data_IF_545572782848
#
_entry.id   IF_545572782848
#
_cell.length_a   1.000
_cell.length_b   1.000
_cell.length_c   1.000
_cell.angle_alpha   90.00
_cell.angle_beta   90.00
_cell.angle_gamma   90.00
#
_symmetry.space_group_name_H-M   'P 1'
#
loop_
_entity.id
_entity.type
_entity.pdbx_description
1 polymer ?
#
# COMPACT_ATOMS: atom_id res chain seq x y z
N UNK A 1 3.91 11.92 -1.13
CA UNK A 1 4.17 12.91 0.75
C UNK A 1 4.34 14.36 -0.33
N UNK A 2 3.98 15.42 0.64
CA UNK A 2 3.57 16.99 0.35
C UNK A 2 4.83 17.80 0.55
N UNK A 3 5.44 17.70 -0.52
CA UNK A 3 6.82 18.22 -0.93
C UNK A 3 6.91 19.92 -0.92
N UNK A 4 5.76 20.65 -0.31
CA UNK A 4 5.74 22.22 -0.36
C UNK A 4 6.47 22.80 0.93
N UNK A 5 6.71 23.93 0.94
CA UNK A 5 7.25 24.49 1.56
C UNK A 5 7.02 24.98 3.13
N UNK A 6 5.70 24.92 2.72
CA UNK A 6 4.69 24.40 4.53
C UNK A 6 5.08 23.21 5.44
N UNK A 7 5.63 22.03 4.38
CA UNK A 7 5.89 21.16 5.31
C UNK A 7 7.31 20.60 5.63
N UNK A 8 8.05 21.58 5.96
CA UNK A 8 9.32 21.39 5.96
C UNK A 8 9.22 21.14 7.80
N UNK A 9 8.69 21.55 8.72
CA UNK A 9 8.52 20.95 10.14
C UNK A 9 7.92 19.34 10.35
N UNK A 10 7.33 19.54 9.69
CA UNK A 10 6.63 18.30 9.45
C UNK A 10 7.07 17.07 9.11
N UNK A 11 7.80 17.24 7.62
CA UNK A 11 8.69 16.40 7.65
C UNK A 11 10.27 16.09 7.99
N UNK A 12 10.31 16.73 8.89
CA UNK A 12 11.38 16.58 9.79
C UNK A 12 11.22 16.17 11.12
N UNK A 13 9.80 16.42 11.03
CA UNK A 13 9.03 15.59 12.83
C UNK A 13 8.77 14.34 12.55
N UNK A 14 7.95 13.67 10.79
CA UNK A 14 8.07 12.47 10.44
C UNK A 14 9.05 11.70 10.03
N UNK A 15 10.19 11.97 9.49
CA UNK A 15 11.62 11.13 9.40
C UNK A 15 11.62 10.13 9.88
N UNK A 16 11.75 9.90 11.03
CA UNK A 16 11.94 9.15 12.26
C UNK A 16 11.29 8.49 12.08
N UNK A 17 9.37 8.94 12.22
CA UNK A 17 8.28 7.75 11.64
C UNK A 17 8.29 7.21 11.33
N UNK A 18 8.33 7.37 9.75
CA UNK A 18 8.27 6.92 8.94
C UNK A 18 9.26 5.49 8.69
N UNK A 19 10.51 5.75 9.08
CA UNK A 19 11.60 4.96 8.75
C UNK A 19 10.93 3.81 10.40
N UNK A 20 10.18 3.87 11.29
CA UNK A 20 9.71 3.16 12.58
C UNK A 20 8.94 2.41 11.45
N UNK A 21 8.10 2.36 10.54
CA UNK A 21 6.86 1.56 9.54
C UNK A 21 7.75 0.84 9.33
N UNK A 22 9.04 0.45 8.65
CA UNK A 22 9.83 -0.55 8.23
C UNK A 22 9.54 -1.49 9.14
N UNK A 23 10.13 -1.40 10.54
CA UNK A 23 10.78 -2.21 11.22
C UNK A 23 9.10 -3.13 11.72
N UNK A 24 7.93 -2.32 11.38
CA UNK A 24 6.68 -2.60 12.03
C UNK A 24 5.88 -3.76 10.60
N UNK A 25 6.71 -3.25 9.17
CA UNK A 25 6.37 -3.98 8.07
C UNK A 25 7.06 -5.57 8.35
N UNK A 26 8.43 -5.29 8.77
CA UNK A 26 8.98 -6.41 8.84
C UNK A 26 8.79 -7.34 10.56
N UNK A 27 7.82 -6.65 10.81
CA UNK A 27 7.32 -7.29 12.39
C UNK A 27 6.31 -8.30 11.82
N UNK A 28 5.36 -7.97 10.92
CA UNK A 28 4.19 -8.48 10.41
C UNK A 28 4.81 -9.59 9.53
N UNK A 29 6.19 -9.78 8.89
CA UNK A 29 6.64 -10.05 7.45
C UNK A 29 6.40 -10.47 6.30
N UNK A 30 5.69 -9.31 6.35
CA UNK A 30 5.37 -9.00 5.00
C UNK A 30 6.23 -8.58 3.45
N UNK A 31 5.63 -9.53 2.77
CA UNK A 31 6.56 -9.59 1.25
C UNK A 31 6.26 -8.24 0.58
N UNK A 32 6.83 -6.91 1.16
CA UNK A 32 5.90 -5.86 0.84
C UNK A 32 7.29 -5.05 -0.07
N UNK A 33 6.67 -4.32 -1.39
CA UNK A 33 7.36 -2.97 -1.69
C UNK A 33 7.01 -1.52 -1.58
N UNK A 34 7.51 -0.48 -1.70
CA UNK A 34 7.63 0.45 -0.78
C UNK A 34 8.23 1.37 -1.86
N UNK A 35 7.17 2.69 -2.56
CA UNK A 35 7.58 3.73 -3.02
C UNK A 35 7.03 5.02 -2.37
N UNK A 36 8.12 5.87 -2.72
CA UNK A 36 7.58 7.19 -2.18
C UNK A 36 7.26 8.24 -3.68
N UNK A 37 5.91 8.91 -3.74
CA UNK A 37 6.20 10.04 -4.65
C UNK A 37 5.54 11.34 -3.96
N UNK A 38 6.14 12.30 -4.67
CA UNK A 38 5.27 13.91 -4.60
C UNK A 38 4.18 14.11 -4.78
N UNK A 39 3.57 15.30 -4.09
CA UNK A 39 2.45 15.62 -4.51
C UNK A 39 2.42 16.74 -5.44
N UNK A 40 3.91 17.33 -5.95
CA UNK A 40 4.20 18.35 -7.00
C UNK A 40 4.06 17.39 -8.44
N UNK A 41 3.23 17.91 -9.12
CA UNK A 41 2.41 16.99 -10.34
C UNK A 41 2.94 17.57 -11.16
N UNK A 42 3.60 18.98 -11.15
CA UNK A 42 4.44 19.65 -12.23
C UNK A 42 5.80 19.68 -12.76
N UNK A 43 5.87 19.02 -14.18
CA UNK A 43 7.00 18.90 -14.69
C UNK A 43 6.85 17.40 -15.37
N UNK A 44 7.72 16.96 -16.01
CA UNK A 44 8.37 15.40 -16.45
C UNK A 44 8.52 14.46 -15.78
N UNK A 45 8.37 14.80 -14.55
CA UNK A 45 8.91 13.88 -13.75
C UNK A 45 7.65 13.87 -12.37
N UNK A 46 6.75 14.20 -12.60
CA UNK A 46 5.29 13.95 -12.24
C UNK A 46 4.91 12.62 -11.80
N UNK A 47 4.66 12.01 -10.47
CA UNK A 47 3.80 10.86 -10.48
C UNK A 47 5.02 9.90 -10.92
N UNK A 48 6.94 10.11 -10.53
CA UNK A 48 7.96 9.42 -10.46
C UNK A 48 8.14 9.01 -9.30
N UNK A 49 8.08 7.21 -8.96
CA UNK A 49 8.94 7.26 -7.53
C UNK A 49 10.12 7.80 -7.23
N UNK A 50 10.05 8.19 -6.21
CA UNK A 50 11.32 8.92 -5.78
C UNK A 50 12.51 7.93 -4.77
N UNK A 51 13.72 8.18 -4.73
CA UNK A 51 15.02 7.49 -4.18
C UNK A 51 15.61 6.48 -5.29
N UNK A 52 16.87 5.62 -4.48
CA UNK A 52 17.75 4.96 -5.33
C UNK A 52 18.05 4.17 -4.60
N UNK A 53 17.35 2.51 -4.16
CA UNK A 53 16.36 2.26 -5.25
C UNK A 53 14.93 2.82 -5.21
N UNK A 54 14.33 3.11 -6.15
CA UNK A 54 12.93 3.73 -6.20
C UNK A 54 11.43 2.58 -5.65
N UNK A 55 12.17 1.28 -5.98
CA UNK A 55 11.27 0.48 -5.25
C UNK A 55 12.38 -0.40 -3.96
N UNK A 56 11.72 0.60 -2.81
CA UNK A 56 12.25 -0.40 -1.77
C UNK A 56 11.43 -1.80 -1.25
N UNK A 57 12.66 -3.01 -0.36
CA UNK A 57 11.84 -4.28 -0.44
C UNK A 57 12.61 -4.59 0.79
N UNK A 58 11.97 -5.69 1.76
CA UNK A 58 12.47 -6.09 2.91
C UNK A 58 14.07 -6.52 2.66
N UNK A 59 14.47 -6.92 1.21
CA UNK A 59 16.09 -7.17 0.91
C UNK A 59 16.56 -5.58 0.32
N UNK A 60 16.38 -5.02 0.48
CA UNK A 60 17.05 -3.92 0.00
C UNK A 60 18.21 -3.41 0.57
N UNK A 61 19.69 -3.29 0.15
CA UNK A 61 20.54 -3.19 1.42
C UNK A 61 20.41 -1.56 1.56
N UNK A 62 20.82 -1.34 3.17
CA UNK A 62 20.98 -0.56 3.98
C UNK A 62 19.26 0.43 3.71
N UNK A 63 18.01 -0.34 3.67
CA UNK A 63 17.04 -0.33 3.46
C UNK A 63 16.25 1.15 4.31
N UNK A 64 16.54 1.19 6.04
CA UNK A 64 16.26 2.45 6.66
C UNK A 64 16.86 3.76 6.30
N UNK A 65 18.22 3.78 5.64
CA UNK A 65 18.66 4.69 4.84
C UNK A 65 18.18 5.00 3.32
N UNK A 66 17.70 4.29 2.79
CA UNK A 66 17.64 4.73 1.08
C UNK A 66 16.27 4.69 1.71
N UNK A 67 15.12 4.62 2.40
CA UNK A 67 13.90 5.11 3.12
C UNK A 67 14.19 6.68 3.07
N UNK A 68 14.88 6.83 4.12
CA UNK A 68 14.96 7.94 4.75
C UNK A 68 15.38 9.20 3.49
N UNK A 69 16.17 8.76 2.18
CA UNK A 69 16.50 9.38 1.34
C UNK A 69 15.09 9.78 0.74
N UNK A 70 14.71 8.65 0.09
CA UNK A 70 13.57 8.52 -0.56
C UNK A 70 12.18 9.56 0.25
N UNK A 71 12.24 9.36 1.70
CA UNK A 71 11.31 10.76 2.51
C UNK A 71 11.65 11.91 2.36
N UNK A 72 13.25 12.47 2.05
CA UNK A 72 13.63 13.32 1.77
C UNK A 72 13.53 13.94 0.78
N UNK A 73 11.96 14.05 0.46
CA UNK A 73 11.40 14.79 -0.90
C UNK A 73 11.52 16.52 -0.95
N UNK A 74 11.97 17.36 0.22
CA UNK A 74 12.25 18.32 -0.18
C UNK A 74 10.87 19.21 0.18
N UNK A 75 11.33 20.74 -0.35
CA UNK A 75 9.86 21.59 0.32
C UNK A 75 10.18 22.30 -0.94
N UNK A 76 10.46 22.32 -1.91
CA UNK A 76 10.61 23.14 -3.34
C UNK A 76 9.68 22.70 -4.17
N UNK A 77 8.94 21.79 -3.89
CA UNK A 77 7.17 21.17 -4.78
C UNK A 77 6.67 22.71 -5.11
N UNK A 78 6.16 22.42 -6.04
CA UNK A 78 5.15 23.35 -6.63
C UNK A 78 3.96 22.58 -6.61
N UNK A 79 2.86 23.80 -5.97
CA UNK A 79 1.77 23.35 -5.60
C UNK A 79 0.85 23.72 -7.43
N UNK A 80 -0.55 23.30 -7.51
CA UNK A 80 -1.08 23.11 -6.19
C UNK A 80 -0.71 21.18 -5.90
N UNK A 81 -1.02 21.13 -4.55
CA UNK A 81 -0.71 19.84 -3.62
C UNK A 81 -1.73 18.73 -4.35
N UNK A 82 -1.26 18.13 -5.48
CA UNK A 82 -2.30 16.99 -6.23
C UNK A 82 -1.87 15.61 -5.79
N UNK A 83 -1.94 15.13 -4.36
CA UNK A 83 -1.90 13.76 -3.72
C UNK A 83 -2.25 12.60 -4.97
N UNK A 84 -3.90 12.76 -4.41
CA UNK A 84 -4.62 11.82 -5.08
C UNK A 84 -4.67 11.54 -6.69
N UNK A 85 -3.89 12.86 -7.87
CA UNK A 85 -3.34 12.66 -8.85
C UNK A 85 -2.00 11.95 -8.94
N UNK A 86 -1.16 12.47 -8.00
CA UNK A 86 0.09 11.83 -7.82
C UNK A 86 0.22 10.47 -7.68
N UNK A 87 -0.53 9.74 -6.76
CA UNK A 87 -0.45 8.48 -6.12
C UNK A 87 -1.43 7.37 -7.74
N UNK A 88 -2.28 7.94 -8.42
CA UNK A 88 -2.48 7.38 -9.50
C UNK A 88 -1.88 7.66 -10.76
N UNK A 89 -1.13 8.55 -10.80
CA UNK A 89 -0.09 8.89 -11.98
C UNK A 89 1.15 7.80 -11.70
N UNK A 90 1.36 7.46 -10.24
CA UNK A 90 2.37 7.01 -9.91
C UNK A 90 1.94 5.14 -10.40
N UNK A 91 1.04 4.72 -9.99
CA UNK A 91 0.44 3.42 -10.14
C UNK A 91 0.21 3.18 -11.74
N UNK A 92 -0.31 4.15 -12.67
CA UNK A 92 -0.23 4.31 -13.94
C UNK A 92 0.75 4.06 -14.29
N UNK A 93 2.40 4.72 -14.20
CA UNK A 93 3.70 4.77 -14.76
C UNK A 93 3.94 3.22 -14.25
N UNK A 94 3.60 2.62 -13.55
CA UNK A 94 4.38 1.15 -12.83
C UNK A 94 4.12 -0.03 -13.88
N UNK A 95 3.11 0.60 -15.09
CA UNK A 95 3.05 -0.76 -15.98
C UNK A 95 3.65 -0.32 -17.11
N UNK A 96 3.74 -1.25 -18.16
CA UNK A 96 4.56 -1.47 -19.37
C UNK A 96 5.65 -0.66 -19.29
N UNK A 97 6.33 -0.94 -18.62
CA UNK A 97 8.25 -1.07 -18.56
C UNK A 97 8.24 1.11 -18.12
N UNK A 98 7.15 1.69 -17.26
CA UNK A 98 7.49 2.79 -17.53
C UNK A 98 8.48 3.16 -16.06
N UNK A 99 8.54 4.34 -15.67
CA UNK A 99 9.05 5.00 -14.81
C UNK A 99 9.11 4.61 -13.65
N UNK A 100 8.08 3.85 -13.38
CA UNK A 100 8.04 3.31 -12.22
C UNK A 100 8.34 1.71 -12.08
N UNK A 101 8.24 0.91 -13.58
CA UNK A 101 8.00 -0.19 -13.56
C UNK A 101 8.95 -1.21 -12.22
N UNK A 102 8.07 -2.20 -11.88
CA UNK A 102 8.44 -3.13 -10.87
C UNK A 102 7.55 -2.72 -9.35
N UNK A 103 7.00 -1.66 -9.51
CA UNK A 103 6.51 -1.08 -7.99
C UNK A 103 5.18 -1.79 -7.93
N UNK A 104 4.40 -2.24 -9.20
CA UNK A 104 2.97 -2.80 -8.95
C UNK A 104 2.86 -4.45 -9.18
N UNK A 105 2.57 -5.39 -7.99
CA UNK A 105 2.57 -6.60 -8.15
C UNK A 105 1.56 -7.21 -8.35
N UNK A 106 1.10 -8.60 -9.20
CA UNK A 106 -0.16 -9.03 -8.94
C UNK A 106 -1.13 -9.77 -8.25
N UNK A 107 -0.30 -9.92 -7.24
CA UNK A 107 -0.95 -11.06 -6.33
C UNK A 107 -0.89 -9.92 -4.50
N UNK A 108 -0.48 -8.54 -4.77
CA UNK A 108 -0.05 -7.84 -3.91
C UNK A 108 -1.44 -6.50 -3.64
N UNK A 109 -1.96 -6.61 -1.75
CA UNK A 109 -2.77 -5.52 -1.63
C UNK A 109 -1.76 -4.44 -1.94
N UNK A 110 -2.57 -3.23 -2.14
CA UNK A 110 -2.00 -1.62 -2.68
C UNK A 110 -2.68 -0.89 -1.12
N UNK A 111 -1.74 0.14 -0.63
CA UNK A 111 -1.87 0.99 0.45
C UNK A 111 -1.40 2.06 0.44
N UNK A 112 -1.93 3.22 0.35
CA UNK A 112 -1.48 4.89 -0.31
C UNK A 112 -1.70 5.06 1.00
N UNK A 113 -0.49 5.55 1.59
CA UNK A 113 -0.40 6.88 2.37
C UNK A 113 -0.16 8.07 1.77
N UNK A 114 -1.12 9.16 2.68
CA UNK A 114 -1.29 10.60 1.93
C UNK A 114 -0.52 10.88 3.36
N UNK A 115 0.40 12.06 3.20
CA UNK A 115 1.26 12.41 3.98
C UNK A 115 0.94 14.42 3.64
N UNK A 116 0.25 15.28 4.42
CA UNK A 116 0.27 16.20 4.09
C UNK A 116 -0.29 17.71 5.25
N UNK A 117 -0.20 18.63 5.02
CA UNK A 117 -0.44 19.62 5.88
C UNK A 117 -1.69 20.09 5.13
N UNK A 118 -1.90 20.60 3.98
CA UNK A 118 -3.40 20.78 3.24
C UNK A 118 -4.23 19.61 2.55
N UNK A 119 -5.70 20.13 1.90
CA UNK A 119 -6.36 19.35 1.37
C UNK A 119 -5.59 18.87 -0.32
N UNK A 120 -5.90 17.85 -0.96
CA UNK A 120 -5.74 17.76 -2.59
C UNK A 120 -6.40 18.61 -3.02
N UNK A 121 -5.68 19.07 -4.11
CA UNK A 121 -6.07 19.95 -5.07
C UNK A 121 -5.72 18.91 -6.55
N UNK A 122 -6.00 17.93 -7.16
CA UNK A 122 -5.90 17.05 -7.42
C UNK A 122 -6.79 17.11 -9.22
N UNK A 123 -7.72 18.38 -8.85
CA UNK A 123 -8.91 18.81 -9.88
C UNK A 123 -8.18 18.86 -11.73
N UNK A 124 -7.11 18.91 -11.68
CA UNK A 124 -6.33 18.81 -13.35
C UNK A 124 -6.35 17.82 -13.60
N UNK A 125 -5.47 16.82 -12.77
CA UNK A 125 -5.37 15.16 -13.35
C UNK A 125 -6.61 14.40 -13.28
N UNK A 126 -7.30 14.61 -12.20
CA UNK A 126 -8.10 13.79 -11.85
C UNK A 126 -9.94 14.32 -12.22
N UNK A 127 -9.86 15.89 -12.51
CA UNK A 127 -11.22 16.52 -13.07
C UNK A 127 -12.02 16.71 -11.92
N UNK A 128 -13.38 16.95 -12.26
CA UNK A 128 -14.20 17.88 -11.03
C UNK A 128 -14.44 17.28 -10.23
N UNK A 129 -13.85 15.83 -9.72
CA UNK A 129 -14.67 14.72 -8.77
C UNK A 129 -13.47 13.86 -8.43
N UNK A 130 -12.53 15.15 -8.09
CA UNK A 130 -11.04 14.03 -7.54
C UNK A 130 -11.48 13.02 -6.78
N UNK A 131 -11.72 13.15 -5.75
CA UNK A 131 -12.21 12.18 -4.48
C UNK A 131 -12.82 10.77 -5.46
N UNK A 132 -13.43 10.77 -6.03
CA UNK A 132 -14.51 9.53 -7.27
C UNK A 132 -13.45 8.60 -7.63
N UNK A 133 -12.98 10.17 -8.63
CA UNK A 133 -11.94 9.41 -9.61
C UNK A 133 -11.09 8.84 -8.74
N UNK A 134 -10.20 8.82 -7.86
CA UNK A 134 -9.17 7.94 -7.23
C UNK A 134 -9.73 6.95 -6.73
N UNK A 135 -11.69 6.39 -6.20
CA UNK A 135 -11.40 5.48 -5.36
C UNK A 135 -11.96 4.64 -6.74
N UNK A 136 -12.36 4.99 -8.27
CA UNK A 136 -12.29 4.06 -9.15
C UNK A 136 -10.83 3.64 -9.24
N UNK A 137 -9.66 4.30 -9.19
CA UNK A 137 -8.32 3.83 -9.34
C UNK A 137 -8.49 2.53 -7.98
N UNK A 138 -8.67 2.98 -7.19
CA UNK A 138 -8.65 2.00 -5.62
C UNK A 138 -9.74 1.00 -6.72
N UNK A 139 -10.32 1.14 -6.85
CA UNK A 139 -11.27 -0.01 -7.14
C UNK A 139 -10.66 -1.29 -8.16
N UNK A 140 -10.18 -0.68 -9.34
CA UNK A 140 -9.51 -1.11 -10.02
C UNK A 140 -8.58 -1.85 -10.21
N UNK A 141 -7.51 -1.41 -8.98
CA UNK A 141 -5.91 -2.39 -8.56
C UNK A 141 -7.02 -3.10 -7.72
N UNK A 142 -8.14 -3.14 -6.99
CA UNK A 142 -8.93 -4.45 -5.92
C UNK A 142 -9.35 -5.44 -7.12
N UNK A 143 -9.90 -5.05 -8.44
CA UNK A 143 -10.23 -6.34 -8.89
C UNK A 143 -9.32 -6.62 -9.81
N UNK A 144 -8.12 -6.27 -10.19
CA UNK A 144 -7.13 -6.69 -11.24
C UNK A 144 -6.16 -7.81 -9.61
N UNK A 145 -6.14 -7.41 -8.78
CA UNK A 145 -5.55 -8.24 -7.47
C UNK A 145 -5.98 -9.34 -6.93
N UNK A 146 -7.41 -9.21 -6.81
CA UNK A 146 -8.32 -9.45 -5.96
C UNK A 146 -8.09 -9.71 -4.66
N UNK A 147 -7.07 -8.31 -4.24
CA UNK A 147 -6.99 -7.89 -3.12
C UNK A 147 -7.33 -6.79 -2.83
N UNK A 148 -7.41 -6.22 -1.61
CA UNK A 148 -8.10 -4.64 -1.07
C UNK A 148 -7.18 -3.79 -1.27
N UNK A 149 -7.79 -2.31 -2.25
CA UNK A 149 -6.52 -1.53 -2.13
C UNK A 149 -7.58 -0.27 -1.78
N UNK A 150 -6.54 0.08 -0.18
CA UNK A 150 -6.67 1.24 0.18
C UNK A 150 -6.15 2.52 0.35
N UNK A 151 -6.50 3.44 1.19
CA UNK A 151 -6.11 4.62 1.45
C UNK A 151 -5.73 5.40 3.45
N UNK A 152 -5.19 5.32 3.66
CA UNK A 152 -4.29 5.86 5.05
C UNK A 152 -4.27 7.87 4.82
N UNK A 153 -4.41 8.28 5.81
CA UNK A 153 -3.42 9.93 6.10
C UNK A 153 -3.09 9.69 7.38
N UNK A 154 -1.98 10.73 6.90
CA UNK A 154 -1.22 11.56 8.42
C UNK A 154 -1.58 13.36 7.52
N UNK A 155 -2.95 13.60 7.94
CA UNK A 155 -3.19 14.56 7.36
C UNK A 155 -4.13 15.71 8.50
N UNK A 156 -3.98 16.83 8.01
CA UNK A 156 -5.16 17.84 8.96
C UNK A 156 -6.41 17.32 9.43
N UNK A 157 -7.26 17.45 10.36
CA UNK A 157 -8.35 16.36 10.85
C UNK A 157 -9.44 17.29 10.04
N UNK A 158 -10.50 17.11 9.79
CA UNK A 158 -11.59 18.35 9.41
C UNK A 158 -12.67 18.07 11.06
N UNK A 159 -13.15 19.55 11.33
CA UNK A 159 -13.08 20.71 10.08
C UNK A 159 -12.19 21.20 10.08
N UNK A 160 -11.31 21.79 11.28
CA UNK A 160 -9.95 22.84 11.57
C UNK A 160 -8.94 22.19 11.47
N UNK A 161 -8.46 21.22 10.99
CA UNK A 161 -7.07 21.16 10.86
C UNK A 161 -6.33 20.69 12.43
N UNK A 162 -5.06 20.94 12.44
CA UNK A 162 -4.45 20.70 13.80
C UNK A 162 -3.16 22.00 13.91
N UNK A 163 -2.75 22.05 14.90
CA UNK A 163 -1.85 22.84 15.28
C UNK A 163 -0.94 21.70 16.55
N UNK A 164 0.14 21.44 16.81
CA UNK A 164 1.29 21.58 17.58
C UNK A 164 2.39 21.58 17.34
N UNK A 165 3.42 21.35 18.18
CA UNK A 165 4.82 21.25 18.24
C UNK A 165 5.47 20.53 16.59
N UNK A 166 4.74 19.30 16.82
CA UNK A 166 4.78 18.66 15.58
C UNK A 166 4.75 19.38 14.31
N UNK A 167 4.00 20.16 14.08
CA UNK A 167 3.15 21.08 12.90
C UNK A 167 2.23 21.51 13.19
N UNK A 168 1.69 22.18 12.00
CA UNK A 168 0.15 22.98 11.28
C UNK A 168 0.04 22.08 10.28
N UNK A 169 -1.54 22.12 10.20
CA UNK A 169 -2.36 21.71 9.22
C UNK A 169 -3.56 22.13 8.94
N UNK A 170 -3.96 22.42 7.75
CA UNK A 170 -5.56 22.84 7.46
C UNK A 170 -6.25 21.44 7.21
N UNK A 171 -7.61 21.44 7.38
CA UNK A 171 -8.41 20.34 7.40
C UNK A 171 -7.99 19.52 5.79
N UNK A 172 -7.72 18.18 5.74
CA UNK A 172 -7.75 17.52 4.44
C UNK A 172 -8.87 16.80 3.92
N UNK A 173 -9.88 17.22 3.51
CA UNK A 173 -11.15 17.02 3.58
C UNK A 173 -11.30 15.51 2.10
N UNK A 174 -10.96 16.08 1.09
CA UNK A 174 -10.48 15.02 0.02
C UNK A 174 -9.77 13.44 0.55
N UNK A 175 -8.83 13.86 1.47
CA UNK A 175 -7.94 12.40 1.73
C UNK A 175 -8.96 12.22 3.05
N UNK A 176 -9.57 12.40 3.64
CA UNK A 176 -10.51 11.88 4.56
C UNK A 176 -11.94 11.32 4.34
N UNK A 177 -12.63 12.39 2.91
CA UNK A 177 -13.37 11.02 2.22
C UNK A 177 -12.63 9.84 1.51
N UNK A 178 -11.81 9.86 0.87
CA UNK A 178 -10.93 8.61 0.60
C UNK A 178 -10.78 7.60 1.45
N UNK A 179 -10.28 8.04 2.80
CA UNK A 179 -9.33 7.05 4.00
C UNK A 179 -10.96 6.60 4.56
N UNK A 180 -12.01 7.22 4.41
CA UNK A 180 -13.35 6.59 4.74
C UNK A 180 -13.63 5.60 3.75
N UNK A 181 -13.62 5.92 2.87
CA UNK A 181 -14.42 5.14 1.17
C UNK A 181 -13.53 4.03 1.02
N UNK A 182 -12.73 3.82 1.43
CA UNK A 182 -11.61 2.58 1.44
C UNK A 182 -11.37 1.79 2.37
N UNK A 183 -11.69 2.34 3.59
CA UNK A 183 -11.54 1.53 4.53
C UNK A 183 -10.20 1.57 5.58
N UNK A 184 -9.58 2.63 5.74
CA UNK A 184 -8.29 3.05 5.92
C UNK A 184 -8.17 4.34 7.14
N UNK A 185 -7.50 4.61 7.76
CA UNK A 185 -7.22 5.14 9.01
C UNK A 185 -6.79 6.80 8.28
N UNK A 186 -7.58 7.25 9.42
CA UNK A 186 -7.03 8.90 9.27
C UNK A 186 -6.32 9.31 10.89
N UNK A 187 -5.04 9.65 10.73
CA UNK A 187 -4.21 10.34 11.79
C UNK A 187 -3.74 11.77 11.87
N UNK A 188 -4.18 12.61 12.58
CA UNK A 188 -3.35 13.99 13.12
C UNK A 188 -2.21 13.94 12.26
N UNK A 189 -1.23 14.52 11.55
CA UNK A 189 -0.18 14.83 10.83
C UNK A 189 0.57 15.41 12.23
N UNK A 190 -0.20 16.03 13.02
CA UNK A 190 0.29 17.13 14.04
C UNK A 190 0.70 15.89 15.58
N UNK A 191 0.29 14.70 15.46
CA UNK A 191 0.20 13.67 16.32
C UNK A 191 1.64 13.38 16.60
N UNK A 192 2.06 12.36 17.74
CA UNK A 192 3.79 12.38 18.03
C UNK A 192 3.73 10.27 17.45
N UNK A 193 2.37 10.09 17.21
CA UNK A 193 2.08 8.97 17.19
C UNK A 193 1.37 8.09 15.75
N UNK A 194 2.01 7.32 15.04
CA UNK A 194 1.48 7.09 13.74
C UNK A 194 1.16 5.26 13.76
N UNK A 195 1.16 4.82 15.10
CA UNK A 195 1.54 3.56 15.52
C UNK A 195 -0.38 3.01 14.62
N UNK A 196 -1.60 3.80 14.69
CA UNK A 196 -2.78 3.43 14.41
C UNK A 196 -2.36 3.47 12.62
N UNK A 197 -1.76 4.25 12.00
CA UNK A 197 -1.41 3.95 10.09
C UNK A 197 -0.98 2.83 10.69
N UNK A 198 0.06 2.48 11.26
CA UNK A 198 0.69 1.14 11.22
C UNK A 198 -0.32 -0.58 11.32
N UNK A 199 -1.43 0.05 12.24
CA UNK A 199 -2.06 -1.06 12.78
C UNK A 199 -3.11 -1.47 11.63
N UNK A 200 -3.90 0.07 11.05
CA UNK A 200 -4.21 -0.36 9.44
C UNK A 200 -3.62 -1.05 8.69
N UNK A 201 -2.14 -0.45 7.91
CA UNK A 201 -1.47 -1.07 7.18
C UNK A 201 -1.47 -2.64 7.24
N UNK A 202 -1.35 -3.51 8.70
CA UNK A 202 -0.66 -4.44 9.39
C UNK A 202 -2.61 -5.29 8.92
N UNK A 203 -3.26 -4.38 9.88
CA UNK A 203 -4.47 -5.06 9.46
C UNK A 203 -5.15 -5.36 7.99
N UNK A 204 -4.93 -4.42 7.08
CA UNK A 204 -5.34 -4.99 5.77
C UNK A 204 -4.17 -5.40 5.21
N UNK A 205 -3.09 -5.74 5.90
CA UNK A 205 -2.32 -6.78 5.32
C UNK A 205 -2.58 -8.23 6.00
N UNK A 206 -3.43 -8.37 7.06
CA UNK A 206 -3.75 -9.57 7.91
C UNK A 206 -5.06 -10.24 7.40
N UNK A 207 -5.74 -9.62 6.22
CA UNK A 207 -6.71 -10.20 5.25
C UNK A 207 -5.47 -11.40 4.31
N UNK A 208 -5.02 -11.83 4.85
CA UNK A 208 -3.37 -12.76 4.43
C UNK A 208 -4.57 -14.26 3.70
N UNK A 209 -4.03 -14.40 2.92
CA UNK A 209 -4.81 -15.74 1.73
C UNK A 209 -5.13 -16.65 3.05
N UNK A 210 -6.02 -16.85 3.49
CA UNK A 210 -6.33 -18.50 4.13
C UNK A 210 -7.20 -19.29 2.56
N UNK A 211 -7.58 -18.46 1.74
CA UNK A 211 -8.10 -19.46 0.34
C UNK A 211 -7.05 -19.07 -0.39
N UNK A 212 -6.78 -20.07 -1.38
CA UNK A 212 -5.47 -20.50 -2.77
C UNK A 212 -6.09 -21.52 -3.40
N UNK A 213 -6.36 -20.61 -4.92
CA UNK A 213 -6.97 -21.57 -6.25
C UNK A 213 -5.83 -22.40 -6.40
N UNK A 214 -6.43 -23.78 -6.21
CA UNK A 214 -5.54 -25.40 -7.00
C UNK A 214 -5.79 -24.82 -8.57
N UNK A 215 -4.75 -25.46 -9.35
CA UNK A 215 -5.15 -25.52 -10.76
C UNK A 215 -5.91 -26.39 -11.06
N UNK A 216 -6.25 -27.56 -10.73
CA UNK A 216 -7.55 -28.38 -10.63
C UNK A 216 -8.31 -28.88 -9.71
N UNK A 217 -9.34 -29.11 -9.86
CA UNK A 217 -10.08 -30.11 -9.00
C UNK A 217 -9.37 -31.59 -8.20
N UNK A 218 -9.40 -31.42 -7.19
CA UNK A 218 -9.40 -32.94 -6.42
C UNK A 218 -9.91 -33.72 -6.72
N UNK A 219 -9.50 -34.86 -7.44
CA UNK A 219 -10.64 -36.02 -7.78
C UNK A 219 -11.02 -36.54 -6.63
N UNK A 220 -10.47 -36.27 -5.04
CA UNK A 220 -10.11 -37.45 -3.68
C UNK A 220 -10.10 -36.10 -2.64
N UNK A 221 -10.12 -36.99 -1.84
CA UNK A 221 -9.90 -36.12 -0.58
C UNK A 221 -8.70 -36.15 -0.06
N UNK A 222 -8.05 -37.32 -0.85
CA UNK A 222 -6.21 -37.99 -0.41
C UNK A 222 -5.27 -36.59 -0.95
N UNK A 223 -5.57 -35.20 0.40
CA UNK A 223 -4.66 -34.06 -0.13
C UNK A 223 -3.37 -33.90 0.78
N UNK A 224 -2.22 -33.49 0.06
CA UNK A 224 -1.24 -33.49 1.20
C UNK A 224 -0.74 -31.80 0.87
N UNK A 225 -0.98 -31.37 2.33
CA UNK A 225 -0.55 -29.97 2.17
C UNK A 225 1.36 -29.73 3.13
N UNK A 226 1.93 -29.02 2.51
CA UNK A 226 3.05 -28.72 3.34
C UNK A 226 3.09 -26.98 3.36
N UNK A 227 3.88 -26.31 4.29
CA UNK A 227 4.02 -25.21 5.07
C UNK A 227 5.21 -25.09 5.59
N UNK A 228 6.15 -24.50 4.49
CA UNK A 228 7.67 -24.50 4.77
C UNK A 228 8.57 -26.01 4.83
N UNK A 229 8.27 -26.91 3.92
CA UNK A 229 8.53 -28.47 4.04
C UNK A 229 8.08 -28.82 5.55
N UNK A 230 7.58 -27.98 5.98
CA UNK A 230 6.19 -29.14 7.67
C UNK A 230 5.39 -29.60 6.84
N UNK A 231 4.59 -31.00 7.18
CA UNK A 231 3.54 -31.21 6.99
C UNK A 231 2.28 -30.21 7.75
N UNK A 232 1.65 -29.98 6.85
CA UNK A 232 -0.04 -29.64 7.83
C UNK A 232 -0.74 -30.60 7.73
N UNK A 233 -1.35 -31.20 8.65
CA UNK A 233 -2.35 -31.93 9.10
C UNK A 233 -3.58 -31.48 9.19
N UNK A 234 -3.37 -30.45 9.64
CA UNK A 234 -4.82 -30.05 9.97
C UNK A 234 -4.91 -28.62 9.54
N UNK A 235 -5.86 -27.77 10.14
CA UNK A 235 -6.11 -26.36 10.02
C UNK A 235 -5.99 -25.57 8.40
N UNK A 236 -6.69 -26.67 7.29
CA UNK A 236 -7.25 -26.60 6.16
C UNK A 236 -8.30 -27.47 5.84
N UNK A 237 -8.91 -26.80 5.08
CA UNK A 237 -9.99 -27.68 4.23
C UNK A 237 -9.70 -27.13 2.63
N UNK A 238 -10.52 -28.29 1.98
CA UNK A 238 -10.46 -28.03 -0.14
C UNK A 238 -12.06 -27.80 -0.17
N UNK A 239 -12.41 -27.05 -1.16
CA UNK A 239 -13.71 -27.12 -1.15
C UNK A 239 -13.35 -26.54 -3.33
N UNK A 240 -13.90 -27.72 -4.00
CA UNK A 240 -13.55 -27.37 -5.35
C UNK A 240 -12.25 -27.31 -5.79
N UNK A 241 -11.97 -26.35 -6.24
CA UNK A 241 -10.74 -26.19 -6.94
C UNK A 241 -9.90 -25.01 -5.45
N UNK A 242 -10.57 -24.74 -4.30
CA UNK A 242 -10.18 -23.77 -3.41
C UNK A 242 -9.49 -24.56 -2.06
N UNK A 243 -8.30 -24.05 -1.63
CA UNK A 243 -7.37 -24.67 -0.55
C UNK A 243 -7.97 -23.52 0.17
N UNK A 244 -8.43 -23.49 1.56
CA UNK A 244 -8.78 -23.14 2.53
C UNK A 244 -8.35 -23.27 3.72
N UNK A 245 -7.28 -22.24 4.36
CA UNK A 245 -7.00 -22.36 5.72
C UNK A 245 -7.90 -21.94 6.22
N UNK A 246 -7.85 -22.36 7.85
CA UNK A 246 -8.42 -21.57 9.19
C UNK A 246 -7.75 -20.32 9.52
N UNK A 247 -6.42 -20.29 9.76
CA UNK A 247 -5.70 -19.42 10.10
C UNK A 247 -4.47 -19.14 8.90
N UNK A 248 -4.33 -17.90 8.44
CA UNK A 248 -3.47 -17.69 7.52
C UNK A 248 -2.39 -18.27 7.70
N UNK A 249 -1.47 -18.98 6.36
CA UNK A 249 0.04 -19.42 6.62
C UNK A 249 1.02 -18.50 7.27
N UNK A 250 2.00 -18.93 7.75
CA UNK A 250 3.29 -17.72 8.34
C UNK A 250 3.24 -17.15 6.60
N UNK A 251 3.73 -15.73 6.90
CA UNK A 251 3.70 -14.94 5.85
C UNK A 251 5.22 -15.33 5.13
N UNK A 252 4.94 -15.25 3.57
CA UNK A 252 6.18 -15.72 2.68
C UNK A 252 6.34 -17.44 2.73
N UNK A 253 5.55 -18.03 3.61
CA UNK A 253 5.72 -19.52 3.57
C UNK A 253 5.42 -20.23 2.32
N UNK A 254 6.27 -21.30 1.72
CA UNK A 254 6.09 -21.74 0.51
C UNK A 254 5.21 -22.97 0.80
N UNK A 255 3.83 -23.28 -0.06
CA UNK A 255 2.65 -24.20 -0.08
C UNK A 255 2.87 -25.18 -1.02
N UNK A 256 3.16 -26.18 -0.45
CA UNK A 256 3.57 -27.28 -1.56
C UNK A 256 2.12 -28.08 -1.46
N UNK A 257 1.04 -28.31 -2.57
CA UNK A 257 -0.30 -28.99 -2.14
C UNK A 257 0.13 -30.14 -3.33
N UNK A 258 -0.09 -31.32 -2.75
CA UNK A 258 -0.06 -32.67 -3.60
C UNK A 258 -1.36 -33.64 -3.60
N UNK A 259 -2.46 -33.63 -4.67
CA UNK A 259 -3.52 -34.12 -5.02
C UNK A 259 -3.80 -35.06 -6.18
N UNK A 260 -4.60 -35.94 -6.23
CA UNK A 260 -4.93 -36.78 -7.33
C UNK A 260 -5.61 -35.50 -8.15
N UNK A 261 -5.87 -35.66 -9.58
CA UNK A 261 -6.69 -34.77 -10.46
C UNK A 261 -7.22 -36.51 -11.40
N UNK A 262 -8.56 -35.45 -12.16
CA UNK A 262 -9.02 -36.33 -12.92
C UNK A 262 -8.25 -35.95 -14.67
N UNK A 263 -7.82 -37.05 -14.96
CA UNK A 263 -7.42 -36.53 -16.36
C UNK A 263 -8.30 -37.03 -17.06
N UNK A 264 -8.61 -35.58 -17.97
CA UNK A 264 -10.06 -35.50 -19.59
C UNK A 264 -8.69 -36.17 -20.22
N UNK A 265 -9.46 -37.91 -20.86
CA UNK A 265 -9.22 -38.16 -21.65
C UNK A 265 -9.68 -38.23 -23.41
N UNK A 266 -9.46 -36.25 -23.03
CA UNK A 266 -9.76 -35.47 -24.38
C UNK A 266 -8.08 -35.13 -25.18
N UNK A 267 -7.84 -36.12 -26.14
CA UNK A 267 -6.71 -34.98 -26.73
C UNK A 267 -7.35 -34.24 -27.86
#
# INVERSE_FOLDING_TARGET
>A
IDDTASMAQEQAALASQLVALLGELDAAALAWQLGVVTTDMSGDRAGWLRGSPYVLTPDTPDREAAFADAVAVGTLGGGPEAGLGAAAEALSLAVGGGPNAGFRREDALLHVLFVSDVDDQSDAWLGTEPVSSFLEVLTAESARTGRPARSSGLVGPTPAGCESTSGTARPGARYEEVVAASGGVLVSICEPDFSPVVGALTEASTEWLTAFTLREEPLDDQIRVVVDALPAEDGWHVEGRTLQFDEPPPPGAHIDVTYTIELDASG
#
